data_IF_729628691481
#
_entry.id   IF_729628691481
#
_cell.length_a   1.000
_cell.length_b   1.000
_cell.length_c   1.000
_cell.angle_alpha   90.00
_cell.angle_beta   90.00
_cell.angle_gamma   90.00
#
_symmetry.space_group_name_H-M   'P 1'
#
loop_
_entity.id
_entity.type
_entity.pdbx_description
1 polymer ?
#
# COMPACT_ATOMS: atom_id res chain seq x y z
N UNK A 1 6.53 11.02 5.00
CA UNK A 1 5.32 10.63 4.46
C UNK A 1 5.20 11.33 3.58
N UNK A 2 4.31 11.24 1.78
CA UNK A 2 3.96 12.23 1.25
C UNK A 2 2.18 12.38 2.20
N UNK A 3 2.35 13.92 2.35
CA UNK A 3 0.67 13.91 2.85
C UNK A 3 0.86 15.06 1.96
N UNK A 4 -0.75 15.59 2.00
CA UNK A 4 -1.00 16.71 1.13
C UNK A 4 -0.65 18.32 2.36
N UNK A 5 0.23 18.85 1.48
CA UNK A 5 0.73 20.14 2.06
C UNK A 5 -0.44 21.38 1.70
N UNK A 6 -1.71 20.79 1.12
CA UNK A 6 -2.79 21.90 0.90
C UNK A 6 -3.62 21.63 1.80
N UNK A 7 -4.08 22.31 2.98
CA UNK A 7 -5.65 22.82 3.89
C UNK A 7 -6.53 21.98 2.79
N UNK A 8 -7.20 21.53 3.59
CA UNK A 8 -8.69 21.15 2.58
C UNK A 8 -9.41 22.28 2.96
N UNK A 9 -9.97 22.04 1.17
CA UNK A 9 -10.89 23.40 0.51
C UNK A 9 -9.82 24.49 0.02
N UNK A 10 -8.76 24.68 0.24
CA UNK A 10 -8.13 25.89 -0.31
C UNK A 10 -7.41 25.65 -1.62
N UNK A 11 -7.44 26.23 -2.46
CA UNK A 11 -7.20 26.39 -3.93
C UNK A 11 -6.14 26.32 -3.83
N UNK A 12 -5.18 24.80 -4.70
CA UNK A 12 -3.58 24.80 -4.63
C UNK A 12 -2.61 25.80 -5.19
N UNK A 13 -1.81 26.26 -4.75
CA UNK A 13 -0.91 27.21 -5.65
C UNK A 13 -0.56 27.22 -7.13
N UNK A 14 -1.11 27.30 -7.83
CA UNK A 14 -0.50 27.22 -9.46
C UNK A 14 0.54 27.72 -9.44
N UNK A 15 1.45 27.01 -9.82
CA UNK A 15 3.21 27.40 -10.73
C UNK A 15 2.93 28.88 -11.33
N UNK A 16 2.00 28.94 -11.39
CA UNK A 16 1.68 30.73 -12.22
C UNK A 16 1.41 31.79 -11.10
N UNK A 17 0.80 31.61 -10.01
CA UNK A 17 0.98 32.15 -9.12
C UNK A 17 2.26 32.64 -8.11
N UNK A 18 3.24 31.66 -8.35
CA UNK A 18 4.45 31.95 -8.27
C UNK A 18 5.48 32.37 -8.95
N UNK A 19 5.10 32.83 -10.11
CA UNK A 19 5.65 33.46 -11.41
C UNK A 19 4.87 35.58 -11.01
N UNK A 20 3.87 35.55 -10.53
CA UNK A 20 3.89 36.87 -10.08
C UNK A 20 4.59 37.98 -9.41
N UNK A 21 4.46 39.02 -9.90
CA UNK A 21 5.22 40.15 -9.32
C UNK A 21 5.10 40.28 -7.44
N UNK A 22 4.06 39.65 -7.00
CA UNK A 22 4.41 39.34 -5.60
C UNK A 22 3.83 37.70 -5.26
N UNK A 23 4.58 36.99 -5.47
CA UNK A 23 4.28 35.42 -5.38
C UNK A 23 3.31 35.22 -3.76
N UNK A 24 1.82 34.72 -4.03
CA UNK A 24 1.73 33.98 -2.94
C UNK A 24 2.19 33.29 -2.12
N UNK A 25 2.63 33.68 -0.75
CA UNK A 25 3.56 32.55 0.35
C UNK A 25 2.03 31.43 0.28
N UNK A 26 2.73 30.30 0.67
CA UNK A 26 2.12 29.10 0.78
C UNK A 26 1.93 29.06 2.13
N UNK A 27 1.10 29.20 2.69
CA UNK A 27 0.67 28.73 4.26
C UNK A 27 1.35 27.72 5.08
N UNK A 28 1.92 27.41 5.72
CA UNK A 28 2.38 26.51 6.15
C UNK A 28 1.69 25.31 6.56
N UNK A 29 1.67 24.09 6.18
CA UNK A 29 0.64 23.20 6.23
C UNK A 29 0.24 22.96 7.99
N UNK A 30 -0.68 23.38 8.40
CA UNK A 30 -0.99 23.72 9.68
C UNK A 30 -1.27 21.96 10.56
N UNK A 31 -1.83 22.34 11.81
CA UNK A 31 -1.87 20.98 12.31
C UNK A 31 -3.57 20.94 12.35
N UNK A 32 -3.73 20.14 11.45
CA UNK A 32 -5.21 19.50 11.15
C UNK A 32 -5.22 18.39 12.32
N UNK A 33 -6.77 18.81 12.95
CA UNK A 33 -7.23 17.56 14.03
C UNK A 33 -7.45 16.12 13.16
N UNK A 34 -7.48 14.94 13.66
CA UNK A 34 -8.23 13.78 13.59
C UNK A 34 -9.40 14.70 13.17
N UNK A 35 -10.37 13.96 12.40
CA UNK A 35 -9.89 13.35 10.98
C UNK A 35 -9.41 13.51 9.62
N UNK A 36 -8.72 14.85 9.90
CA UNK A 36 -8.61 16.16 8.80
C UNK A 36 -7.21 15.40 8.45
N UNK A 37 -6.21 14.73 8.84
CA UNK A 37 -5.19 14.35 8.45
C UNK A 37 -4.94 12.90 7.68
N UNK A 38 -4.44 13.57 6.60
CA UNK A 38 -4.49 12.79 5.37
C UNK A 38 -3.22 12.16 5.11
N UNK A 39 -2.26 12.16 6.11
CA UNK A 39 -1.11 11.17 6.59
C UNK A 39 -0.92 10.44 7.69
N UNK A 40 -2.32 10.37 8.46
CA UNK A 40 -2.55 9.42 9.83
C UNK A 40 -4.00 8.44 8.37
N UNK A 41 -3.99 8.41 7.72
CA UNK A 41 -4.70 7.66 7.20
C UNK A 41 -4.20 6.15 7.20
N UNK A 42 -5.66 5.14 7.58
CA UNK A 42 -4.97 3.73 8.04
C UNK A 42 -4.24 3.54 9.43
N UNK A 43 -3.81 5.08 9.88
CA UNK A 43 -3.18 4.72 11.18
C UNK A 43 -3.55 4.04 12.30
N UNK A 44 -4.76 3.98 12.14
CA UNK A 44 -5.39 2.93 13.27
C UNK A 44 -5.26 1.59 12.67
N UNK A 45 -5.55 0.68 13.13
CA UNK A 45 -5.08 -0.98 12.98
C UNK A 45 -6.61 -0.94 13.34
N UNK A 46 -7.50 -2.03 12.58
CA UNK A 46 -8.66 -2.56 12.60
C UNK A 46 -8.72 -3.82 13.21
N UNK A 47 -7.19 -4.46 13.50
CA UNK A 47 -7.45 -5.58 14.77
C UNK A 47 -7.58 -5.82 16.11
N UNK A 48 -7.93 -6.58 16.82
CA UNK A 48 -8.76 -6.34 17.80
C UNK A 48 -7.93 -7.04 19.02
N UNK A 49 -6.95 -5.85 19.33
CA UNK A 49 -5.73 -5.72 20.47
C UNK A 49 -6.45 -5.47 21.59
N UNK A 50 -6.36 -6.04 22.71
CA UNK A 50 -6.87 -5.74 24.21
C UNK A 50 -6.09 -4.17 24.51
N UNK A 51 -5.29 -3.84 23.55
CA UNK A 51 -5.06 -2.06 23.64
C UNK A 51 -4.20 -1.70 22.50
N UNK A 52 -4.14 -0.62 22.36
CA UNK A 52 -3.54 0.59 21.54
C UNK A 52 -3.39 1.65 21.39
N UNK A 53 -2.11 1.85 20.91
CA UNK A 53 -1.72 3.76 21.09
C UNK A 53 -1.49 3.51 19.89
N UNK A 54 -2.24 5.05 19.27
CA UNK A 54 -1.26 5.45 18.09
C UNK A 54 -1.25 7.32 17.82
N UNK A 55 0.25 7.40 17.84
CA UNK A 55 1.05 8.85 18.11
C UNK A 55 1.37 9.07 16.78
N UNK A 56 0.65 10.28 16.30
CA UNK A 56 1.26 11.05 14.79
C UNK A 56 2.16 12.45 15.17
N UNK A 57 3.19 12.39 14.46
CA UNK A 57 4.08 13.50 14.20
C UNK A 57 3.63 14.01 12.95
N UNK A 58 3.37 15.50 13.32
CA UNK A 58 2.84 15.50 12.10
C UNK A 58 4.43 16.71 11.87
N UNK A 59 5.07 16.53 10.77
CA UNK A 59 6.57 16.99 10.20
C UNK A 59 5.76 17.76 9.26
N UNK A 60 5.79 19.44 9.63
CA UNK A 60 5.50 20.91 8.53
C UNK A 60 6.89 20.84 7.65
N UNK A 61 7.98 21.08 8.27
CA UNK A 61 9.13 20.78 7.50
C UNK A 61 9.20 19.57 6.84
N UNK A 62 8.86 20.10 5.15
CA UNK A 62 9.45 19.23 3.91
C UNK A 62 10.70 19.61 2.93
N UNK A 63 11.03 18.55 2.79
CA UNK A 63 12.25 18.91 1.87
C UNK A 63 12.11 19.56 -0.36
N UNK A 64 10.60 19.02 -0.19
CA UNK A 64 10.17 18.77 -1.36
C UNK A 64 8.65 19.10 -1.24
N UNK A 65 7.96 19.97 -1.97
CA UNK A 65 6.46 20.40 -2.47
C UNK A 65 5.82 18.63 -2.56
N UNK A 66 4.82 18.58 -1.72
CA UNK A 66 3.95 17.19 -1.63
C UNK A 66 2.45 17.53 -1.82
N UNK A 67 1.96 16.78 -2.48
CA UNK A 67 0.39 16.57 -3.05
C UNK A 67 -0.25 15.19 -2.88
N UNK A 68 -1.61 15.30 -2.96
CA UNK A 68 -2.43 14.03 -2.84
C UNK A 68 -2.05 12.89 -3.70
N UNK A 69 -0.88 11.98 -2.88
CA UNK A 69 -0.97 10.64 -3.80
C UNK A 69 -2.12 9.50 -3.43
N UNK A 70 -2.24 9.06 -4.19
CA UNK A 70 -3.33 8.13 -4.79
C UNK A 70 -3.11 7.40 -3.14
N UNK A 71 -4.26 7.10 -1.99
CA UNK A 71 -4.22 6.30 -1.08
C UNK A 71 -3.62 7.23 0.14
N UNK A 72 -3.06 8.64 -0.03
CA UNK A 72 -2.45 9.24 0.73
C UNK A 72 -1.68 8.42 1.85
N UNK A 73 -1.68 8.26 3.20
CA UNK A 73 -0.94 7.94 3.92
C UNK A 73 -1.24 6.36 4.20
N UNK A 74 -2.50 5.66 3.69
CA UNK A 74 -2.58 4.92 3.98
C UNK A 74 -1.94 3.82 3.01
N UNK A 75 -1.13 4.40 2.70
CA UNK A 75 -0.32 3.11 2.00
C UNK A 75 1.17 2.94 2.57
N UNK A 76 1.54 4.03 3.01
CA UNK A 76 2.78 3.60 4.22
C UNK A 76 2.40 3.25 5.44
N UNK A 77 1.27 3.73 6.40
CA UNK A 77 0.67 3.31 7.62
C UNK A 77 0.13 1.99 7.11
N UNK A 78 -0.38 1.44 6.27
CA UNK A 78 -0.93 0.06 5.99
C UNK A 78 0.39 -0.94 5.65
N UNK A 79 1.36 -0.66 4.54
CA UNK A 79 2.44 -1.05 5.22
C UNK A 79 3.18 -1.59 6.19
N UNK A 80 3.16 -0.57 7.07
CA UNK A 80 3.39 -0.71 8.42
C UNK A 80 3.09 -2.13 9.69
N UNK A 81 1.44 -1.55 9.11
CA UNK A 81 0.76 -2.33 10.16
C UNK A 81 0.65 -3.89 9.49
N UNK A 82 0.77 -4.29 8.39
CA UNK A 82 0.62 -5.05 7.88
C UNK A 82 1.44 -5.87 7.90
N UNK A 83 3.05 -5.45 7.26
CA UNK A 83 4.19 -5.84 7.69
C UNK A 83 4.81 -6.36 9.45
N UNK A 84 3.81 -5.62 10.27
CA UNK A 84 4.03 -6.14 11.83
C UNK A 84 2.95 -7.03 12.03
N UNK A 85 1.57 -7.10 11.01
CA UNK A 85 0.70 -8.48 11.65
C UNK A 85 1.27 -9.50 11.11
N UNK A 86 1.74 -9.70 9.80
CA UNK A 86 2.85 -10.45 9.62
C UNK A 86 4.11 -11.04 10.00
N UNK A 87 4.90 -10.27 11.07
CA UNK A 87 6.24 -10.30 11.58
C UNK A 87 5.46 -11.27 13.03
N UNK A 88 4.08 -11.21 13.70
CA UNK A 88 3.42 -11.34 14.73
C UNK A 88 2.91 -12.62 14.76
N UNK A 89 2.57 -12.90 13.20
CA UNK A 89 2.03 -14.15 12.84
C UNK A 89 3.37 -15.49 12.56
N UNK A 90 4.09 -15.27 12.24
CA UNK A 90 5.80 -15.82 11.88
C UNK A 90 6.41 -16.35 13.74
N UNK A 91 5.97 -15.21 14.56
CA UNK A 91 6.67 -15.16 15.64
C UNK A 91 5.90 -16.42 16.36
N UNK A 92 4.15 -15.97 16.40
CA UNK A 92 3.47 -16.95 17.19
C UNK A 92 3.15 -18.23 16.26
N UNK A 93 4.36 -18.42 15.12
CA UNK A 93 4.28 -19.76 14.48
C UNK A 93 2.72 -20.14 13.86
N UNK A 94 1.75 -18.99 13.36
CA UNK A 94 0.47 -18.89 12.95
C UNK A 94 0.23 -18.65 11.19
N UNK A 95 -0.02 -19.57 10.76
CA UNK A 95 -0.75 -18.96 9.30
C UNK A 95 -0.68 -17.71 8.95
N UNK A 96 -0.30 -16.66 8.68
CA UNK A 96 -0.81 -15.45 8.04
C UNK A 96 -2.25 -14.60 8.29
N UNK A 97 -2.91 -15.74 7.30
CA UNK A 97 -4.24 -15.93 7.17
C UNK A 97 -5.02 -15.72 8.19
N UNK A 98 -4.76 -17.46 9.05
CA UNK A 98 -5.24 -17.28 10.25
C UNK A 98 -5.20 -16.24 11.44
N UNK A 99 -3.96 -16.29 11.59
CA UNK A 99 -3.32 -15.22 12.42
C UNK A 99 -3.93 -13.84 11.97
N UNK A 100 -4.63 -13.23 10.77
CA UNK A 100 -5.23 -11.76 10.65
C UNK A 100 -6.64 -12.33 11.37
N UNK A 101 -7.24 -12.95 10.73
CA UNK A 101 -8.81 -13.77 10.94
C UNK A 101 -9.24 -13.69 12.74
N UNK A 102 -7.81 -13.99 13.56
CA UNK A 102 -8.47 -14.30 14.99
C UNK A 102 -8.24 -13.13 15.33
N UNK A 103 -7.87 -12.06 14.63
CA UNK A 103 -7.79 -10.68 15.48
C UNK A 103 -8.51 -9.59 14.63
N UNK A 104 -9.51 -10.09 13.88
CA UNK A 104 -10.59 -9.36 13.30
C UNK A 104 -11.94 -9.87 13.89
N UNK A 105 -12.89 -8.49 14.24
CA UNK A 105 -13.98 -9.12 14.58
C UNK A 105 -14.98 -8.48 13.52
N UNK A 106 -14.81 -7.47 12.37
CA UNK A 106 -15.83 -7.03 11.19
C UNK A 106 -15.67 -8.31 9.96
N UNK A 107 -17.01 -9.37 10.01
CA UNK A 107 -17.17 -9.57 9.18
C UNK A 107 -16.94 -10.06 7.96
N UNK A 108 -16.80 -8.40 7.08
CA UNK A 108 -16.69 -7.88 6.02
C UNK A 108 -15.15 -7.95 5.72
N UNK A 109 -14.69 -7.55 6.48
CA UNK A 109 -13.25 -7.20 6.61
C UNK A 109 -12.70 -9.56 6.96
N UNK A 110 -13.02 -9.89 7.31
CA UNK A 110 -12.76 -11.23 7.24
C UNK A 110 -13.56 -11.94 5.84
N UNK A 111 -14.38 -11.72 5.44
CA UNK A 111 -14.69 -11.88 4.14
C UNK A 111 -13.74 -11.63 3.08
N UNK A 112 -13.49 -10.39 3.18
CA UNK A 112 -12.41 -10.15 1.86
C UNK A 112 -11.12 -10.62 1.91
N UNK A 113 -10.34 -11.03 3.12
CA UNK A 113 -8.96 -11.92 3.48
C UNK A 113 -9.27 -12.92 2.72
N UNK A 114 -10.45 -13.99 3.47
CA UNK A 114 -11.10 -15.19 2.74
C UNK A 114 -10.47 -15.14 1.50
N UNK A 115 -11.72 -14.58 0.81
CA UNK A 115 -12.08 -14.33 -0.49
C UNK A 115 -10.68 -14.03 -1.42
N UNK A 116 -9.72 -13.55 -1.13
CA UNK A 116 -8.23 -13.19 -1.28
C UNK A 116 -7.69 -14.39 -1.54
N UNK A 117 -7.60 -15.31 -0.47
CA UNK A 117 -6.39 -16.05 0.50
C UNK A 117 -7.06 -17.08 -0.46
N UNK A 118 -8.51 -17.58 -0.37
CA UNK A 118 -9.30 -18.80 -1.01
C UNK A 118 -8.98 -18.81 -3.41
N UNK A 119 -9.57 -17.63 -3.56
CA UNK A 119 -9.07 -17.21 -5.11
C UNK A 119 -7.36 -17.49 -5.19
N UNK A 120 -6.76 -17.12 -4.68
CA UNK A 120 -5.23 -17.12 -5.02
C UNK A 120 -4.91 -18.87 -4.59
N UNK A 121 -5.66 -19.67 -4.36
CA UNK A 121 -5.39 -21.09 -3.92
C UNK A 121 -4.29 -20.96 -2.18
N UNK A 122 -4.56 -20.20 -1.46
CA UNK A 122 -3.45 -20.25 -0.37
C UNK A 122 -3.23 -21.39 0.27
N UNK A 123 -4.40 -22.00 0.96
CA UNK A 123 -3.73 -23.72 1.29
C UNK A 123 -3.53 -24.58 0.45
N UNK A 124 -3.41 -24.72 -0.65
CA UNK A 124 -2.74 -25.07 -1.88
C UNK A 124 -1.60 -24.98 -2.45
N UNK A 125 -1.18 -23.26 -2.08
CA UNK A 125 0.49 -23.35 -2.38
C UNK A 125 1.84 -24.12 -1.92
N UNK A 126 2.12 -23.89 -3.07
CA UNK A 126 3.51 -25.17 -2.73
C UNK A 126 4.93 -24.05 -3.06
N UNK A 127 5.25 -24.54 -2.00
CA UNK A 127 7.22 -23.53 -1.73
C UNK A 127 8.05 -24.71 -2.62
N UNK A 128 8.72 -23.04 -2.89
CA UNK A 128 9.48 -23.48 -3.97
C UNK A 128 10.66 -22.87 -3.84
N UNK A 129 12.27 -23.07 -4.02
CA UNK A 129 13.35 -21.89 -3.92
C UNK A 129 13.24 -20.63 -4.74
N UNK A 130 13.43 -19.26 -3.91
CA UNK A 130 13.31 -18.26 -4.33
C UNK A 130 11.55 -17.87 -4.13
N UNK A 131 11.02 -18.59 -4.10
CA UNK A 131 9.66 -18.55 -4.36
C UNK A 131 8.99 -17.87 -2.87
N UNK A 132 7.75 -16.53 -2.40
CA UNK A 132 7.32 -16.36 -1.44
C UNK A 132 5.82 -15.87 -1.78
N UNK A 133 4.98 -15.85 -1.23
CA UNK A 133 3.60 -15.74 -0.66
C UNK A 133 3.09 -14.77 0.03
N UNK A 134 2.21 -13.55 -0.10
CA UNK A 134 2.33 -12.63 1.02
C UNK A 134 1.13 -12.21 0.79
N UNK A 135 0.07 -12.15 2.12
CA UNK A 135 -1.21 -11.02 2.20
C UNK A 135 -1.05 -10.33 3.08
N UNK A 136 -1.92 -8.74 2.52
CA UNK A 136 -1.96 -7.76 3.54
C UNK A 136 -3.78 -7.17 2.87
N UNK A 137 -4.29 -6.66 4.29
CA UNK A 137 -5.62 -6.21 4.12
C UNK A 137 -5.66 -4.79 4.90
N UNK A 138 -6.92 -4.51 4.18
CA UNK A 138 -7.12 -2.41 4.93
C UNK A 138 -8.54 -2.48 4.46
N UNK A 139 -9.12 -1.67 5.34
CA UNK A 139 -10.59 -1.15 5.05
C UNK A 139 -10.15 0.77 4.92
N UNK A 140 -10.05 1.08 3.46
CA UNK A 140 -10.01 2.42 2.95
C UNK A 140 -10.16 3.27 3.88
N UNK A 141 -9.51 4.01 4.60
CA UNK A 141 -10.05 5.64 5.60
C UNK A 141 -10.67 4.92 6.45
N UNK A 142 -10.35 3.21 7.25
CA UNK A 142 -11.17 2.49 7.69
C UNK A 142 -12.95 2.82 8.29
N UNK A 143 -13.31 3.67 7.17
CA UNK A 143 -14.71 3.85 6.98
C UNK A 143 -15.27 3.18 5.46
N UNK A 144 -14.13 2.86 4.39
CA UNK A 144 -14.90 3.14 2.99
C UNK A 144 -14.23 1.41 2.41
N UNK A 145 -14.31 1.46 1.09
CA UNK A 145 -14.09 -0.53 0.61
C UNK A 145 -12.67 -1.24 1.24
N UNK A 146 -13.16 -2.28 1.38
CA UNK A 146 -12.32 -3.10 1.98
C UNK A 146 -11.60 -3.96 0.90
N UNK A 147 -10.29 -4.21 1.26
CA UNK A 147 -9.34 -4.80 0.17
C UNK A 147 -8.32 -5.39 0.70
N UNK A 148 -8.30 -7.04 0.10
CA UNK A 148 -7.58 -7.82 0.85
C UNK A 148 -6.38 -8.17 -1.06
N UNK A 149 -5.57 -7.87 -0.15
CA UNK A 149 -4.56 -8.43 -1.53
C UNK A 149 -3.18 -9.74 -1.38
N UNK A 150 -3.01 -10.54 -1.96
CA UNK A 150 -2.43 -11.98 -1.93
C UNK A 150 -1.21 -11.68 -3.70
N UNK A 151 -0.35 -12.26 -3.45
CA UNK A 151 0.79 -12.39 -4.06
C UNK A 151 1.63 -13.11 -4.27
N UNK A 152 2.03 -13.57 -5.09
CA UNK A 152 3.12 -14.61 -5.70
C UNK A 152 4.72 -13.82 -6.22
N UNK A 153 5.59 -13.87 -5.59
CA UNK A 153 6.89 -13.48 -5.71
C UNK A 153 8.04 -14.64 -5.86
N UNK A 154 9.09 -13.86 -6.76
CA UNK A 154 10.39 -14.81 -6.66
C UNK A 154 11.54 -13.41 -6.69
N UNK A 155 12.04 -13.83 -5.75
CA UNK A 155 13.74 -13.18 -5.79
C UNK A 155 15.00 -13.90 -6.06
N UNK A 156 15.64 -13.36 -6.87
CA UNK A 156 17.06 -13.32 -7.31
C UNK A 156 17.85 -13.61 -6.20
N UNK A 157 18.36 -14.13 -5.54
CA UNK A 157 19.67 -13.62 -3.92
C UNK A 157 20.73 -13.45 -5.01
N UNK A 158 20.99 -13.65 -6.11
CA UNK A 158 22.29 -13.19 -6.46
C UNK A 158 22.36 -11.37 -7.11
N UNK A 159 21.25 -11.11 -7.25
CA UNK A 159 20.67 -9.94 -7.61
C UNK A 159 20.29 -8.62 -7.24
N UNK A 160 19.10 -9.41 -6.24
CA UNK A 160 18.16 -8.72 -5.64
C UNK A 160 17.14 -8.26 -6.08
N UNK A 161 16.70 -8.63 -7.69
CA UNK A 161 15.39 -8.63 -8.07
C UNK A 161 14.25 -9.37 -7.69
N UNK A 162 13.06 -8.79 -7.81
CA UNK A 162 12.00 -8.95 -7.33
C UNK A 162 10.86 -9.29 -8.28
N UNK A 163 10.15 -10.29 -8.85
CA UNK A 163 9.67 -10.39 -9.70
C UNK A 163 8.25 -10.75 -9.51
N UNK A 164 6.91 -10.33 -9.27
CA UNK A 164 5.87 -10.48 -9.07
C UNK A 164 5.05 -11.57 -9.78
N UNK A 165 4.82 -12.43 -9.62
CA UNK A 165 4.47 -13.46 -10.85
C UNK A 165 2.64 -13.77 -10.88
N UNK A 166 1.96 -13.61 -9.98
CA UNK A 166 0.88 -13.39 -9.88
C UNK A 166 -0.08 -12.69 -8.56
N UNK A 167 -1.10 -12.20 -8.88
CA UNK A 167 -1.87 -11.40 -7.73
C UNK A 167 -3.18 -11.63 -7.95
N UNK A 168 -3.58 -11.35 -6.55
CA UNK A 168 -5.66 -11.64 -6.19
C UNK A 168 -5.21 -10.59 -5.35
N UNK A 169 -6.85 -9.99 -5.60
CA UNK A 169 -7.25 -8.72 -5.17
C UNK A 169 -8.79 -8.82 -4.69
N UNK A 170 -9.30 -8.88 -3.31
CA UNK A 170 -10.51 -8.78 -3.02
C UNK A 170 -11.24 -7.70 -3.03
N UNK A 171 -12.21 -7.46 -3.15
CA UNK A 171 -13.10 -5.55 -2.59
C UNK A 171 -14.30 -6.03 -2.59
N UNK A 172 -14.76 -5.23 -1.13
CA UNK A 172 -15.95 -5.35 -0.81
C UNK A 172 -16.10 -3.95 -0.68
N UNK A 173 -16.93 -3.26 -1.97
CA UNK A 173 -17.44 -1.79 -1.76
C UNK A 173 -18.88 -1.94 -0.89
N UNK A 174 -19.73 -2.84 -0.79
CA UNK A 174 -21.01 -2.74 -0.89
C UNK A 174 -21.71 -3.30 -1.69
N UNK A 175 -22.81 -2.30 -1.89
CA UNK A 175 -23.52 -2.44 -3.19
C UNK A 175 -22.76 -1.74 -4.16
N UNK A 176 -22.48 -2.94 -5.19
CA UNK A 176 -21.40 -2.79 -6.40
C UNK A 176 -22.41 -2.47 -7.69
N UNK A 177 -22.34 -0.78 -7.84
CA UNK A 177 -22.96 -0.54 -9.04
C UNK A 177 -22.62 -0.81 -10.34
N UNK A 178 -20.81 -0.51 -10.68
CA UNK A 178 -20.58 -1.15 -12.02
C UNK A 178 -19.13 -2.00 -11.84
N UNK A 179 -19.81 -3.08 -11.67
CA UNK A 179 -18.54 -4.48 -11.40
C UNK A 179 -16.98 -4.18 -12.56
N UNK A 180 -17.20 -3.72 -13.63
CA UNK A 180 -16.27 -3.38 -14.84
C UNK A 180 -15.00 -1.78 -13.84
N UNK A 181 -16.11 -1.18 -13.41
CA UNK A 181 -15.21 0.01 -13.29
C UNK A 181 -14.58 -0.57 -11.66
N UNK A 182 -15.21 -1.10 -10.83
CA UNK A 182 -14.77 -1.46 -9.63
C UNK A 182 -13.29 -2.32 -10.14
N UNK A 183 -13.10 -3.15 -11.20
CA UNK A 183 -12.22 -4.24 -11.16
C UNK A 183 -11.30 -3.26 -11.60
N UNK A 184 -11.70 -2.40 -12.49
CA UNK A 184 -10.69 -1.47 -12.82
C UNK A 184 -9.79 -0.34 -12.08
N UNK A 185 -10.70 -0.24 -11.21
CA UNK A 185 -10.48 0.77 -10.17
C UNK A 185 -9.34 -0.18 -9.30
N UNK A 186 -9.42 -1.53 -8.69
CA UNK A 186 -8.36 -2.32 -7.89
C UNK A 186 -7.55 -2.62 -8.66
N UNK A 187 -7.52 -2.52 -9.84
CA UNK A 187 -6.35 -3.71 -10.90
C UNK A 187 -5.49 -2.41 -10.88
N UNK A 188 -5.96 -0.87 -11.14
CA UNK A 188 -5.21 0.25 -11.80
C UNK A 188 -4.31 0.62 -10.14
N UNK A 189 -5.02 0.80 -9.32
CA UNK A 189 -4.30 0.72 -7.96
C UNK A 189 -3.44 0.18 -7.57
N UNK A 190 -3.44 -1.64 -7.58
CA UNK A 190 -2.80 -2.77 -7.63
C UNK A 190 -1.44 -2.50 -8.33
N UNK A 191 -0.81 -1.86 -9.57
CA UNK A 191 0.00 -1.93 -10.71
C UNK A 191 0.34 -0.49 -9.85
N UNK A 192 -0.40 0.40 -10.33
CA UNK A 192 0.80 2.01 -9.55
C UNK A 192 1.31 1.28 -7.91
N UNK A 193 0.41 0.59 -7.15
CA UNK A 193 1.28 0.37 -5.87
C UNK A 193 2.58 -0.57 -6.10
N UNK A 194 2.35 -1.04 -7.02
CA UNK A 194 3.25 -2.09 -7.42
C UNK A 194 5.01 -1.20 -7.90
N UNK A 195 4.13 -0.67 -8.74
CA UNK A 195 5.41 0.47 -9.25
C UNK A 195 5.88 1.03 -8.16
N UNK A 196 5.56 1.84 -7.20
CA UNK A 196 6.00 3.04 -6.29
C UNK A 196 6.83 1.51 -5.34
N UNK A 197 5.94 0.50 -4.96
CA UNK A 197 6.95 -0.69 -3.97
C UNK A 197 8.53 -1.11 -4.66
N UNK A 198 8.05 -1.30 -6.14
CA UNK A 198 9.51 -1.55 -6.96
C UNK A 198 10.55 -0.81 -7.05
N UNK A 199 9.86 0.21 -7.74
CA UNK A 199 10.97 1.41 -8.17
C UNK A 199 10.72 2.62 -7.51
N UNK A 200 9.69 3.22 -8.25
CA UNK A 200 9.88 4.77 -7.80
C UNK A 200 10.06 5.54 -6.41
N UNK A 201 11.35 6.12 -6.94
CA UNK A 201 12.14 7.43 -6.05
C UNK A 201 12.20 8.44 -6.46
N UNK A 202 11.99 9.76 -6.10
CA UNK A 202 12.53 10.89 -6.54
C UNK A 202 13.72 10.80 -5.87
N UNK A 203 15.36 11.56 -6.82
CA UNK A 203 16.07 11.51 -6.50
C UNK A 203 16.02 13.36 -6.36
N UNK A 204 16.49 14.37 -5.45
CA UNK A 204 16.99 15.90 -5.21
C UNK A 204 17.72 15.70 -4.41
N UNK A 205 18.21 16.87 -4.68
CA UNK A 205 19.46 17.64 -3.55
C UNK A 205 19.11 18.68 -3.15
N UNK A 206 19.79 19.66 -2.63
CA UNK A 206 19.54 21.16 -2.05
C UNK A 206 18.99 22.22 -2.65
N UNK A 207 18.89 22.27 -3.86
CA UNK A 207 19.18 23.03 -4.87
C UNK A 207 17.93 22.32 -6.17
N UNK A 208 17.85 21.13 -6.70
CA UNK A 208 16.86 20.29 -7.66
C UNK A 208 16.47 19.38 -7.43
N UNK A 209 15.18 19.10 -8.08
CA UNK A 209 14.62 17.62 -8.55
C UNK A 209 15.54 16.83 -9.50
N UNK A 210 16.26 15.77 -9.13
CA UNK A 210 17.48 15.27 -10.06
C UNK A 210 16.52 13.88 -11.27
N UNK A 211 15.54 13.56 -10.55
CA UNK A 211 14.38 12.52 -11.45
C UNK A 211 13.92 13.67 -12.67
N UNK A 212 14.32 13.71 -13.44
CA UNK A 212 14.13 14.78 -14.83
C UNK A 212 12.88 14.04 -15.68
N UNK A 213 13.29 12.77 -15.52
CA UNK A 213 12.75 12.00 -16.90
C UNK A 213 12.39 10.51 -16.35
N UNK A 214 11.86 9.64 -17.48
CA UNK A 214 11.44 8.35 -17.34
C UNK A 214 12.47 7.17 -17.17
N UNK A 215 14.03 7.73 -17.66
CA UNK A 215 15.02 7.20 -17.14
C UNK A 215 15.69 7.33 -15.81
N UNK A 216 15.23 8.86 -15.06
CA UNK A 216 15.72 9.12 -14.00
C UNK A 216 14.82 8.62 -12.92
N UNK A 217 13.53 8.35 -13.06
CA UNK A 217 12.44 8.30 -12.57
C UNK A 217 11.54 6.76 -13.06
N UNK A 218 11.91 5.80 -12.83
CA UNK A 218 11.43 4.55 -13.34
C UNK A 218 10.31 3.92 -13.26
N UNK A 219 9.09 3.57 -13.89
CA UNK A 219 7.52 2.91 -13.95
C UNK A 219 8.12 1.79 -14.11
N UNK A 220 6.85 1.24 -13.25
CA UNK A 220 6.46 -0.42 -13.73
C UNK A 220 6.37 -0.56 -15.67
N UNK A 221 7.06 -1.11 -16.49
CA UNK A 221 6.88 -1.38 -18.06
C UNK A 221 5.66 -2.64 -17.79
N UNK A 222 4.66 -2.78 -18.95
CA UNK A 222 3.97 -3.73 -19.57
C UNK A 222 4.41 -4.95 -19.14
N UNK A 223 5.96 -5.34 -19.36
CA UNK A 223 6.49 -6.76 -19.48
C UNK A 223 6.63 -7.23 -18.10
N UNK A 224 6.23 -6.13 -17.25
CA UNK A 224 6.77 -6.34 -15.64
C UNK A 224 5.54 -6.66 -14.65
N UNK A 225 4.15 -5.80 -15.36
CA UNK A 225 2.77 -6.57 -14.86
C UNK A 225 2.59 -7.59 -14.47
N UNK A 226 2.44 -8.42 -13.51
CA UNK A 226 1.54 -9.55 -13.31
C UNK A 226 0.31 -9.38 -13.82
N UNK A 227 -0.71 -10.86 -13.97
CA UNK A 227 -1.63 -11.15 -13.56
C UNK A 227 -2.61 -10.79 -12.76
N UNK A 228 -3.24 -10.03 -12.67
CA UNK A 228 -4.40 -9.34 -11.25
C UNK A 228 -5.83 -10.13 -11.60
N UNK A 229 -6.04 -11.11 -10.70
CA UNK A 229 -7.86 -11.18 -10.23
C UNK A 229 -7.91 -10.55 -9.39
N UNK A 230 -9.35 -9.95 -9.72
CA UNK A 230 -10.13 -8.99 -8.87
C UNK A 230 -11.49 -10.00 -8.56
N UNK A 231 -11.38 -10.31 -7.67
CA UNK A 231 -12.78 -11.11 -6.29
C UNK A 231 -13.75 -10.05 -6.11
N UNK A 232 -14.62 -10.04 -6.51
CA UNK A 232 -15.79 -8.54 -6.34
C UNK A 232 -16.91 -9.56 -4.94
N UNK A 233 -17.04 -8.76 -3.79
CA UNK A 233 -17.84 -9.13 -3.00
C UNK A 233 -19.22 -8.27 -3.41
N UNK A 234 -20.18 -8.63 -4.05
CA UNK A 234 -21.37 -7.54 -3.87
C UNK A 234 -22.02 -7.71 -2.57
N UNK A 235 -22.52 -6.80 -2.26
CA UNK A 235 -23.64 -6.63 -0.87
C UNK A 235 -24.82 -5.98 -1.42
N UNK A 236 -25.60 -6.40 -2.25
CA UNK A 236 -26.71 -5.42 -3.18
C UNK A 236 -27.72 -4.48 -1.53
N UNK A 237 -27.90 -5.04 -0.35
CA UNK A 237 -28.66 -4.82 0.43
C UNK A 237 -27.36 -3.56 1.76
N UNK A 238 -25.90 -3.21 1.13
CA UNK A 238 -25.43 -2.34 2.10
C UNK A 238 -24.63 -0.69 0.84
N UNK A 239 -24.58 -0.17 1.61
CA UNK A 239 -24.36 1.33 1.23
C UNK A 239 -23.25 1.43 0.28
N UNK A 240 -23.28 2.02 -0.35
CA UNK A 240 -21.67 1.51 -1.71
C UNK A 240 -20.69 1.98 -1.22
N UNK A 241 -19.37 2.25 -1.32
CA UNK A 241 -18.22 2.56 -0.91
C UNK A 241 -17.44 2.66 -1.84
N UNK A 242 -16.60 3.83 -1.51
CA UNK A 242 -15.46 4.29 -2.70
C UNK A 242 -14.73 3.40 -2.79
N UNK A 243 -13.82 2.61 -3.75
CA UNK A 243 -13.28 1.76 -4.40
C UNK A 243 -11.73 2.29 -5.14
N UNK A 244 -11.53 3.60 -5.03
CA UNK A 244 -10.71 4.48 -6.19
C UNK A 244 -8.86 4.25 -5.40
N UNK A 245 -8.92 3.86 -4.22
CA UNK A 245 -8.00 4.03 -3.04
C UNK A 245 -7.72 2.34 -2.51
N UNK A 246 -8.88 2.03 -2.62
CA UNK A 246 -8.49 0.97 -1.67
C UNK A 246 -7.43 -0.41 -1.86
N UNK A 247 -6.72 -0.31 -2.93
CA UNK A 247 -5.68 -1.40 -3.37
C UNK A 247 -4.52 -0.93 -2.94
N UNK A 248 -4.46 0.38 -2.71
CA UNK A 248 -2.96 1.08 -2.45
C UNK A 248 -2.58 0.64 -1.34
N UNK A 249 -2.79 0.44 -0.33
CA UNK A 249 -2.11 0.13 0.96
C UNK A 249 -1.58 -1.15 1.29
N UNK A 250 -2.39 -2.21 0.56
CA UNK A 250 -2.53 -3.92 1.40
C UNK A 250 -1.58 -4.26 -0.32
N UNK A 251 -1.63 -3.61 -1.46
CA UNK A 251 -0.61 -4.00 -2.11
C UNK A 251 1.21 -4.17 -1.70
N UNK A 252 1.54 -2.75 -1.12
CA UNK A 252 3.04 -2.59 -1.16
C UNK A 252 3.44 -3.10 0.47
N UNK A 253 2.01 -4.05 1.41
CA UNK A 253 2.50 -4.62 2.62
C UNK A 253 2.50 -5.80 2.04
N UNK A 254 1.32 -6.56 0.88
CA UNK A 254 1.69 -8.01 0.86
C UNK A 254 3.11 -8.23 -0.36
N UNK A 255 3.38 -7.84 -1.11
CA UNK A 255 4.60 -7.98 -1.90
C UNK A 255 5.71 -7.45 -0.48
N UNK A 256 5.69 -7.10 0.33
CA UNK A 256 6.94 -6.62 1.08
C UNK A 256 6.57 -8.42 2.33
N UNK A 257 5.53 -8.81 2.60
CA UNK A 257 5.24 -9.76 2.84
C UNK A 257 5.73 -11.14 2.56
N UNK A 258 5.01 -11.47 0.79
CA UNK A 258 5.93 -12.32 0.35
C UNK A 258 7.16 -12.27 0.23
N UNK A 259 8.17 -10.88 -0.01
CA UNK A 259 9.34 -11.09 0.07
C UNK A 259 10.00 -11.48 1.27
N UNK A 260 9.76 -11.09 1.92
CA UNK A 260 9.58 -11.98 3.29
C UNK A 260 9.82 -13.51 3.39
N UNK A 261 8.59 -14.20 3.02
CA UNK A 261 8.16 -15.67 3.01
C UNK A 261 9.45 -15.86 2.11
N UNK A 262 9.57 -16.00 0.66
CA UNK A 262 10.60 -15.83 -0.18
C UNK A 262 11.98 -16.27 0.51
N UNK A 263 12.49 -15.19 1.43
CA UNK A 263 13.91 -14.52 2.04
C UNK A 263 14.22 -14.78 3.17
N UNK A 264 13.46 -14.86 3.90
CA UNK A 264 13.26 -14.98 5.52
C UNK A 264 13.88 -13.29 5.73
N UNK A 265 13.88 -12.60 5.12
CA UNK A 265 14.40 -10.83 5.20
C UNK A 265 13.54 -9.99 5.32
N UNK A 266 12.79 -9.45 6.13
CA UNK A 266 12.14 -8.14 6.18
C UNK A 266 12.31 -6.97 5.90
N UNK A 267 11.89 -6.64 4.84
CA UNK A 267 12.40 -5.39 3.97
C UNK A 267 11.45 -3.77 4.94
N UNK A 268 11.95 -2.67 5.50
CA UNK A 268 11.91 -2.26 5.93
C UNK A 268 11.60 -0.81 5.20
N UNK A 269 12.02 -0.99 4.32
CA UNK A 269 12.29 0.14 3.55
C UNK A 269 11.85 0.08 2.16
N UNK A 270 10.89 1.27 1.56
CA UNK A 270 10.48 0.98 0.38
C UNK A 270 10.90 2.68 -0.88
N UNK A 271 10.93 2.07 -1.71
CA UNK A 271 10.97 0.84 -3.27
C UNK A 271 11.78 -0.06 -2.27
N UNK A 272 11.71 -1.34 -2.88
CA UNK A 272 12.00 -2.74 -2.83
C UNK A 272 13.08 -3.00 -3.71
N UNK A 273 14.44 -1.71 -4.19
CA UNK A 273 15.04 -1.75 -5.61
C UNK A 273 15.91 -3.16 -5.33
N UNK A 274 16.31 -3.59 -6.49
CA UNK A 274 17.69 -4.80 -6.54
C UNK A 274 18.20 -4.51 -5.33
N UNK A 275 19.03 -3.52 -5.60
CA UNK A 275 20.21 -3.07 -4.73
C UNK A 275 19.54 -3.26 -3.03
N UNK A 276 18.60 -2.28 -2.72
CA UNK A 276 18.30 -2.35 -1.47
C UNK A 276 17.60 -4.06 -0.79
N UNK A 277 17.56 -5.32 -1.50
CA UNK A 277 16.83 -6.28 -1.15
C UNK A 277 18.23 -7.27 -1.13
N UNK A 278 19.29 -6.76 -2.32
CA UNK A 278 20.16 -7.79 -2.24
C UNK A 278 21.24 -6.95 -1.12
N UNK A 279 21.10 -5.85 -0.76
CA UNK A 279 21.91 -5.16 0.70
C UNK A 279 21.28 -5.61 1.81
N UNK A 280 19.94 -5.94 1.92
CA UNK A 280 19.58 -6.65 2.98
C UNK A 280 19.54 -8.32 3.51
N UNK A 281 19.51 -8.64 2.24
CA UNK A 281 20.02 -10.11 1.89
C UNK A 281 21.09 -11.10 2.82
N UNK A 282 22.43 -10.13 2.08
CA UNK A 282 23.53 -9.99 2.82
C UNK A 282 24.03 -9.63 4.11
N UNK A 283 23.40 -8.87 4.74
CA UNK A 283 23.11 -8.91 6.16
C UNK A 283 22.42 -9.66 6.90
N UNK A 284 21.55 -10.69 6.43
CA UNK A 284 20.28 -11.72 7.23
C UNK A 284 21.68 -12.96 7.20
#
# INVERSE_FOLDING_TARGET
MPHSTRPQGEPGNLLSAQSLAKPHAQPLPGNLGPPNYAADRNGIALYDFPGHQVLTHFITQMPLRVSSHRGLGAYANVFSIESFMDELAHLTQVDPVAYRLRHLKDPRARDAITAAARAFGWDTWQRRPGHGRGIAFARYKNIAGYCAVVMEVVVNPTNGHVRVLRAVASADCGHIVNPDGVSNQIEGGLVQSLSWTLKEQIHFDEHQVLSTDWASYPILGFGEVPPVEVVLINRPNAPFLGTGEASQGPTGAALANAVFDATGVRMRQIPLTPERVLAALKKA
#
